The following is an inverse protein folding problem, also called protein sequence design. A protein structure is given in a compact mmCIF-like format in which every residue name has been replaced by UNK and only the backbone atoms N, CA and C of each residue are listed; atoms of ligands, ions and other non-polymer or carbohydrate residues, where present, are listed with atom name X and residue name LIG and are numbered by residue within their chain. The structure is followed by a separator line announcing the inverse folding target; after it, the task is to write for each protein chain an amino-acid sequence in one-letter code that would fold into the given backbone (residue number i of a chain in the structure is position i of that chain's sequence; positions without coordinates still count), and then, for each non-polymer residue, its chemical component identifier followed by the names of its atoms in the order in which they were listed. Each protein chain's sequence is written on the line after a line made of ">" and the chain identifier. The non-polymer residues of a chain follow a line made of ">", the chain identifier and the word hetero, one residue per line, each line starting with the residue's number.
data_IF_939545340275
#
_entry.id   IF_939545340275
#
_cell.length_a   1.000
_cell.length_b   1.000
_cell.length_c   1.000
_cell.angle_alpha   90.00
_cell.angle_beta   90.00
_cell.angle_gamma   90.00
#
_symmetry.space_group_name_H-M   'P 1'
#
loop_
_entity.id
_entity.type
_entity.pdbx_description
1 polymer ?
#
# COMPACT_ATOMS: atom_id res chain seq x y z
N UNK A 1 -7.39 -4.12 13.66
CA UNK A 1 -8.46 -3.22 13.39
C UNK A 1 -8.78 -1.74 14.37
N UNK A 2 -8.27 -2.21 15.09
CA UNK A 2 -8.67 -0.84 16.67
C UNK A 2 -8.03 0.22 16.26
N UNK A 3 -7.01 0.41 15.62
CA UNK A 3 -6.08 1.91 15.36
C UNK A 3 -6.37 3.08 14.57
N UNK A 4 -6.85 2.43 12.83
CA UNK A 4 -7.92 2.74 12.17
C UNK A 4 -9.01 3.59 12.67
N UNK A 5 -9.79 2.64 13.23
CA UNK A 5 -10.90 2.77 13.92
C UNK A 5 -10.74 3.85 15.29
N UNK A 6 -10.02 4.00 16.16
CA UNK A 6 -9.87 5.06 16.88
C UNK A 6 -8.88 6.14 16.32
N UNK A 7 -8.38 6.19 15.66
CA UNK A 7 -7.57 7.68 14.61
C UNK A 7 -8.84 8.19 14.04
N UNK A 8 -9.91 7.43 13.37
CA UNK A 8 -11.26 8.32 13.19
C UNK A 8 -11.65 8.57 14.03
N UNK A 9 -12.46 8.00 15.07
CA UNK A 9 -12.77 8.70 16.32
C UNK A 9 -11.67 9.53 16.66
N UNK A 10 -10.98 9.69 16.91
CA UNK A 10 -10.07 11.01 17.68
C UNK A 10 -10.49 11.95 16.93
N UNK A 11 -10.00 11.64 15.28
CA UNK A 11 -10.13 13.22 14.72
C UNK A 11 -11.55 13.94 14.34
N UNK A 12 -12.73 12.48 14.89
CA UNK A 12 -14.04 13.78 15.27
C UNK A 12 -14.41 13.99 16.30
N UNK A 13 -13.66 12.99 17.95
CA UNK A 13 -14.50 13.54 18.69
C UNK A 13 -13.04 15.11 18.94
N UNK A 14 -12.31 15.50 18.58
CA UNK A 14 -11.06 16.80 18.63
C UNK A 14 -11.41 17.90 17.72
N UNK A 15 -12.54 18.36 17.00
CA UNK A 15 -13.34 19.00 16.15
C UNK A 15 -12.30 19.77 15.86
N UNK A 16 -11.29 19.23 15.37
CA UNK A 16 -10.24 20.22 14.10
C UNK A 16 -10.71 20.29 12.75
N UNK A 17 -10.97 21.61 13.29
CA UNK A 17 -11.98 22.09 11.92
C UNK A 17 -10.96 22.25 10.64
N UNK A 18 -11.48 20.73 9.97
CA UNK A 18 -10.74 20.36 8.77
C UNK A 18 -12.06 19.31 7.88
N UNK A 19 -11.98 20.51 6.91
CA UNK A 19 -13.27 19.92 6.16
C UNK A 19 -12.78 18.48 5.70
N UNK A 20 -13.09 17.47 6.05
CA UNK A 20 -12.52 15.53 5.11
C UNK A 20 -13.63 15.75 4.35
N UNK A 21 -13.07 15.59 3.00
CA UNK A 21 -13.32 15.17 1.51
C UNK A 21 -13.75 13.93 1.44
N UNK A 22 -14.76 13.52 1.51
CA UNK A 22 -14.91 11.82 1.16
C UNK A 22 -15.16 11.65 -0.02
N UNK A 23 -14.72 10.29 -0.99
CA UNK A 23 -14.82 10.31 -2.19
C UNK A 23 -13.94 11.29 -2.94
N UNK A 24 -13.55 12.35 -2.65
CA UNK A 24 -12.75 12.86 -3.96
C UNK A 24 -11.52 12.19 -4.29
N UNK A 25 -11.73 12.40 -5.85
CA UNK A 25 -10.66 11.81 -6.58
C UNK A 25 -9.28 12.74 -6.98
N UNK A 26 -7.99 12.93 -6.38
CA UNK A 26 -7.01 13.88 -6.88
C UNK A 26 -6.49 13.50 -8.21
N UNK A 27 -6.26 14.33 -9.30
CA UNK A 27 -5.70 13.92 -10.72
C UNK A 27 -4.32 14.77 -11.03
N UNK A 28 -4.28 16.24 -10.12
CA UNK A 28 -2.88 17.09 -10.75
C UNK A 28 -2.25 17.81 -9.31
N UNK A 29 -1.07 18.19 -9.18
CA UNK A 29 -0.66 19.42 -8.49
C UNK A 29 -0.19 20.14 -9.56
N UNK A 30 -0.33 21.57 -8.76
CA UNK A 30 0.35 22.52 -8.98
C UNK A 30 1.36 23.30 -8.33
N UNK A 31 2.91 23.04 -9.40
CA UNK A 31 4.02 23.72 -8.28
C UNK A 31 4.46 24.97 -8.55
N UNK A 32 4.31 26.07 -7.63
CA UNK A 32 4.90 27.04 -7.66
C UNK A 32 6.18 27.49 -6.57
N UNK A 33 7.56 28.37 -7.58
CA UNK A 33 8.49 28.85 -6.78
C UNK A 33 9.35 27.40 -5.90
N UNK A 34 9.34 26.23 -6.38
CA UNK A 34 9.27 25.04 -5.85
C UNK A 34 8.58 24.58 -4.86
N UNK A 35 7.58 24.96 -4.36
CA UNK A 35 6.42 25.02 -3.40
C UNK A 35 5.15 24.07 -4.63
N UNK A 36 4.56 22.66 -3.53
CA UNK A 36 3.30 22.59 -3.98
C UNK A 36 2.39 23.77 -3.17
N UNK A 37 1.38 23.88 -4.06
CA UNK A 37 0.41 25.26 -3.49
C UNK A 37 -0.86 24.56 -4.12
N UNK A 38 -1.19 23.98 -4.83
CA UNK A 38 -2.38 23.23 -5.15
C UNK A 38 -2.83 21.67 -5.41
N UNK A 39 -3.79 21.15 -4.78
CA UNK A 39 -4.18 19.97 -5.81
C UNK A 39 -5.35 20.42 -6.85
N UNK A 40 -5.78 19.52 -7.74
CA UNK A 40 -6.62 19.61 -8.45
C UNK A 40 -7.39 17.95 -8.55
N UNK A 41 -8.72 18.31 -7.87
CA UNK A 41 -9.50 17.08 -7.74
C UNK A 41 -11.23 17.10 -8.20
N UNK A 42 -11.63 16.08 -8.33
CA UNK A 42 -13.31 15.61 -9.06
C UNK A 42 -13.61 15.30 -7.22
N UNK A 43 -15.03 15.86 -7.10
CA UNK A 43 -15.64 15.67 -6.34
C UNK A 43 -17.03 15.11 -6.66
N UNK A 44 -17.81 14.13 -6.52
CA UNK A 44 -19.06 13.82 -7.29
C UNK A 44 -20.37 14.55 -6.80
N UNK A 45 -20.40 15.37 -5.24
CA UNK A 45 -21.12 15.86 -4.93
C UNK A 45 -21.13 17.23 -5.01
N UNK A 46 -20.65 17.85 -6.34
CA UNK A 46 -20.20 19.51 -6.04
C UNK A 46 -20.06 19.74 -7.00
N UNK A 47 -20.38 20.48 -8.23
CA UNK A 47 -19.36 20.99 -8.99
C UNK A 47 -19.87 22.92 -8.45
N UNK A 48 -19.04 23.49 -8.66
CA UNK A 48 -17.74 23.66 -9.24
C UNK A 48 -16.32 23.04 -8.81
N UNK A 49 -15.46 23.00 -9.34
CA UNK A 49 -13.68 22.45 -9.52
C UNK A 49 -13.64 23.59 -7.66
N UNK A 50 -13.54 22.51 -6.44
CA UNK A 50 -13.06 23.42 -5.79
C UNK A 50 -11.25 23.48 -5.41
N UNK A 51 -10.65 24.14 -4.70
CA UNK A 51 -9.58 24.15 -5.34
C UNK A 51 -8.77 23.71 -3.59
N UNK A 52 -8.21 22.54 -3.42
CA UNK A 52 -7.28 22.20 -2.50
C UNK A 52 -5.84 22.13 -1.83
N UNK A 53 -5.82 22.91 -0.85
CA UNK A 53 -4.54 23.08 -0.06
C UNK A 53 -4.33 21.71 0.60
N UNK A 54 -3.78 20.95 0.10
CA UNK A 54 -3.26 19.57 0.95
C UNK A 54 -1.83 19.72 0.80
N UNK A 55 -0.84 19.98 1.84
CA UNK A 55 0.73 19.44 1.64
C UNK A 55 1.39 18.43 2.32
N UNK A 56 0.09 17.41 2.41
CA UNK A 56 0.66 16.23 2.96
C UNK A 56 -0.05 15.17 2.02
N UNK A 57 1.21 14.46 0.90
CA UNK A 57 0.84 13.26 0.32
C UNK A 57 0.19 11.62 0.94
N UNK A 58 -0.37 11.45 1.11
CA UNK A 58 -0.64 9.37 1.21
C UNK A 58 -1.29 8.73 0.51
N UNK A 59 -1.51 8.56 -0.28
CA UNK A 59 -1.79 7.95 -1.16
C UNK A 59 -0.78 6.70 -1.45
N UNK A 60 -1.51 5.31 -1.85
CA UNK A 60 -0.89 4.32 -1.47
C UNK A 60 -0.20 3.54 -2.78
N UNK A 61 0.54 2.51 -2.65
CA UNK A 61 0.86 2.37 -3.96
C UNK A 61 0.47 1.33 -4.72
N UNK A 62 1.25 0.87 -5.47
CA UNK A 62 0.98 0.53 -7.32
C UNK A 62 0.93 -1.01 -7.10
N UNK A 63 0.37 -1.61 -6.78
CA UNK A 63 0.63 -3.07 -6.38
C UNK A 63 -0.86 -3.50 -7.52
N UNK A 64 -1.95 -2.89 -7.83
CA UNK A 64 -2.86 -3.11 -9.22
C UNK A 64 -2.32 -2.60 -10.51
N UNK A 65 -0.68 -2.75 -10.61
CA UNK A 65 0.06 -2.70 -11.72
C UNK A 65 0.57 -4.43 -11.90
N UNK A 66 0.38 -4.88 -11.44
CA UNK A 66 0.48 -6.58 -11.16
C UNK A 66 -0.34 -7.39 -11.30
N UNK A 67 -0.64 -8.39 -12.28
CA UNK A 67 -1.87 -9.09 -12.39
C UNK A 67 -2.41 -9.82 -11.39
N UNK A 68 -1.77 -10.69 -10.54
CA UNK A 68 -1.97 -11.23 -8.68
C UNK A 68 -1.72 -9.91 -7.72
N UNK A 69 -2.33 -9.63 -7.13
CA UNK A 69 -1.92 -8.78 -6.28
C UNK A 69 -2.63 -8.59 -4.69
N UNK A 70 -1.97 -8.33 -3.18
CA UNK A 70 -2.72 -8.48 -2.38
C UNK A 70 -3.75 -7.35 -2.35
N UNK A 71 -2.75 -5.91 -3.12
CA UNK A 71 -3.42 -4.47 -2.85
C UNK A 71 -4.63 -4.45 -3.35
N UNK A 72 -5.61 -3.90 -2.69
CA UNK A 72 -7.24 -3.50 -3.34
C UNK A 72 -7.05 -2.88 -4.56
N UNK A 73 -9.13 -2.56 -4.93
CA UNK A 73 -8.32 -2.57 -6.62
C UNK A 73 -8.34 -0.83 -6.65
N UNK A 74 -8.23 -0.20 -5.53
CA UNK A 74 -7.91 1.32 -5.20
C UNK A 74 -6.57 1.64 -4.73
N UNK A 75 -5.37 0.61 -5.09
CA UNK A 75 -4.31 0.87 -5.13
C UNK A 75 -3.70 1.20 -6.84
N UNK A 76 -4.11 2.20 -6.93
CA UNK A 76 -3.41 2.60 -8.87
C UNK A 76 -2.75 3.40 -8.78
N UNK A 77 -2.09 3.94 -7.89
CA UNK A 77 -0.64 4.60 -7.45
C UNK A 77 -1.33 6.11 -7.86
N UNK A 78 -2.37 6.83 -7.93
CA UNK A 78 -2.89 8.54 -8.74
C UNK A 78 -1.51 9.08 -7.90
N UNK A 79 -1.10 9.22 -6.52
CA UNK A 79 -0.26 10.07 -6.36
C UNK A 79 0.83 10.35 -6.96
N UNK A 80 1.86 9.10 -6.66
CA UNK A 80 3.08 8.82 -7.91
C UNK A 80 2.71 9.16 -9.04
N UNK A 81 1.63 8.70 -9.98
CA UNK A 81 1.22 9.75 -11.28
C UNK A 81 1.07 11.17 -11.11
N UNK A 82 0.92 11.67 -10.22
CA UNK A 82 0.52 13.18 -9.69
C UNK A 82 1.93 13.87 -9.79
N UNK A 83 2.92 13.04 -9.35
CA UNK A 83 4.42 13.51 -8.53
C UNK A 83 5.21 13.41 -9.84
N UNK A 84 5.01 11.94 -10.74
CA UNK A 84 5.86 12.05 -12.39
C UNK A 84 5.08 13.03 -13.01
N UNK A 85 3.76 13.47 -13.04
CA UNK A 85 3.21 14.47 -14.15
C UNK A 85 4.09 15.97 -13.96
N UNK A 86 4.41 16.51 -12.65
CA UNK A 86 4.77 17.16 -12.20
C UNK A 86 6.45 17.83 -12.45
N UNK A 87 6.96 16.38 -12.73
CA UNK A 87 8.05 16.46 -13.39
C UNK A 87 9.31 16.25 -12.04
N UNK A 88 8.66 15.41 -11.24
CA UNK A 88 9.59 15.52 -9.67
C UNK A 88 9.83 14.11 -9.80
N UNK A 89 10.84 13.65 -9.09
CA UNK A 89 11.52 12.55 -9.01
C UNK A 89 10.40 11.52 -8.40
N UNK A 90 10.63 9.86 -8.71
CA UNK A 90 10.42 9.01 -7.99
C UNK A 90 11.35 7.89 -7.53
N UNK A 91 11.48 7.62 -6.44
CA UNK A 91 12.60 6.34 -6.02
C UNK A 91 12.45 5.35 -5.70
N UNK A 92 13.03 4.48 -5.69
CA UNK A 92 13.39 3.08 -5.96
C UNK A 92 12.11 2.08 -6.52
N UNK A 93 11.47 2.36 -7.51
CA UNK A 93 10.04 2.32 -8.10
C UNK A 93 10.30 0.35 -8.30
N UNK A 94 11.76 0.40 -8.54
CA UNK A 94 12.18 -1.43 -8.93
C UNK A 94 12.09 -2.19 -7.75
N UNK A 95 11.55 -2.07 -6.65
CA UNK A 95 12.14 -2.09 -5.07
C UNK A 95 10.01 -3.51 -4.97
N UNK A 96 9.75 -4.25 -5.18
CA UNK A 96 8.20 -4.86 -5.44
C UNK A 96 8.14 -5.57 -4.30
N UNK A 97 7.84 -5.45 -3.27
CA UNK A 97 7.63 -6.86 -2.32
C UNK A 97 6.18 -7.58 -2.48
N UNK A 98 6.77 -8.88 -2.62
CA UNK A 98 6.15 -9.73 -2.62
C UNK A 98 5.60 -10.62 -1.44
N UNK A 99 4.19 -10.54 -1.05
CA UNK A 99 4.49 -11.84 0.31
C UNK A 99 4.16 -12.85 -0.12
N UNK A 100 5.02 -13.60 1.01
CA UNK A 100 4.95 -15.27 0.74
C UNK A 100 3.83 -15.85 0.62
N UNK A 101 2.61 -15.48 1.76
CA UNK A 101 1.62 -16.21 1.87
C UNK A 101 0.26 -15.59 1.78
N UNK A 102 0.29 -15.42 0.25
CA UNK A 102 -1.27 -14.67 -0.73
C UNK A 102 -1.48 -16.08 -1.01
N UNK A 103 -2.96 -15.89 -0.97
CA UNK A 103 -4.22 -17.24 -1.17
C UNK A 103 -3.77 -17.10 -2.40
N UNK A 104 -3.72 -18.77 -2.66
CA UNK A 104 -3.82 -19.16 -4.27
C UNK A 104 -5.34 -18.53 -5.04
N UNK A 105 -5.05 -17.97 -6.21
CA UNK A 105 -6.07 -17.72 -6.95
C UNK A 105 -6.56 -16.43 -6.40
N UNK A 106 -7.28 -16.52 -4.46
CA UNK A 106 -8.13 -14.87 -4.37
C UNK A 106 -6.96 -13.61 -4.56
N UNK A 107 -5.53 -14.15 -4.06
CA UNK A 107 -4.78 -13.04 -4.04
C UNK A 107 -4.61 -12.29 -2.16
N UNK A 108 -5.90 -12.92 -1.56
CA UNK A 108 -6.28 -12.22 0.01
C UNK A 108 -4.73 -12.56 0.48
N UNK A 109 -4.47 -11.55 1.92
CA UNK A 109 -3.30 -11.86 2.22
C UNK A 109 -3.38 -12.99 3.70
N UNK A 110 -2.78 -13.81 4.20
CA UNK A 110 -2.65 -14.46 5.41
C UNK A 110 -1.57 -13.74 6.22
N UNK A 111 -2.02 -13.48 6.96
CA UNK A 111 -1.22 -12.89 7.93
C UNK A 111 0.29 -13.40 8.38
N UNK A 112 1.46 -12.57 8.36
CA UNK A 112 2.69 -13.51 8.66
C UNK A 112 2.70 -14.18 10.01
N UNK A 113 2.01 -13.40 10.98
CA UNK A 113 1.37 -13.88 12.02
C UNK A 113 1.48 -15.34 12.13
N UNK A 114 0.34 -15.44 11.01
CA UNK A 114 0.21 -17.08 10.99
C UNK A 114 1.54 -17.92 10.66
N UNK A 115 2.38 -17.22 10.21
CA UNK A 115 4.07 -17.96 10.46
C UNK A 115 4.44 -18.04 12.15
N UNK A 116 4.92 -16.66 12.40
CA UNK A 116 5.26 -15.70 13.80
C UNK A 116 4.53 -17.03 15.38
N UNK A 117 3.29 -17.41 14.68
CA UNK A 117 2.43 -18.17 15.67
C UNK A 117 2.54 -19.75 15.60
N UNK A 118 3.59 -20.27 14.74
CA UNK A 118 4.10 -21.56 14.80
C UNK A 118 3.74 -22.27 13.10
N UNK A 119 2.97 -21.51 13.03
CA UNK A 119 2.75 -21.65 11.32
C UNK A 119 3.89 -22.38 10.45
N UNK A 120 3.66 -23.31 9.69
CA UNK A 120 5.27 -23.88 8.73
C UNK A 120 4.72 -24.23 7.07
N UNK A 121 5.73 -23.49 6.47
CA UNK A 121 5.62 -23.99 5.15
C UNK A 121 5.76 -25.28 4.69
N UNK A 122 5.45 -25.92 4.32
CA UNK A 122 5.31 -27.23 3.32
C UNK A 122 5.42 -27.45 1.98
N UNK A 123 6.30 -27.78 1.06
CA UNK A 123 5.92 -28.41 0.13
C UNK A 123 5.16 -29.34 -0.56
N UNK A 124 4.85 -29.95 -1.56
CA UNK A 124 4.10 -31.04 -2.19
C UNK A 124 5.16 -32.52 -1.81
N UNK A 125 5.87 -32.74 -1.12
CA UNK A 125 6.30 -33.56 -0.83
C UNK A 125 5.97 -33.34 0.85
N UNK A 126 5.62 -32.41 1.08
CA UNK A 126 4.94 -32.56 2.89
C UNK A 126 6.06 -31.96 3.32
N UNK A 127 7.27 -31.40 2.83
CA UNK A 127 9.01 -31.00 3.65
C UNK A 127 8.61 -29.89 4.07
N UNK A 128 9.36 -29.68 5.33
CA UNK A 128 9.46 -27.81 5.44
C UNK A 128 10.69 -27.15 4.91
N UNK A 129 10.43 -27.16 3.77
CA UNK A 129 11.63 -26.89 2.65
C UNK A 129 12.44 -25.19 3.05
N UNK A 130 12.17 -24.65 4.28
CA UNK A 130 12.89 -23.17 4.95
C UNK A 130 13.85 -23.52 5.60
N UNK A 131 14.16 -25.10 6.22
CA UNK A 131 15.08 -25.50 6.87
C UNK A 131 16.45 -25.69 6.05
N UNK A 132 16.12 -25.32 5.13
CA UNK A 132 16.89 -25.78 3.91
C UNK A 132 17.59 -24.80 3.81
N UNK A 133 16.82 -23.17 3.66
CA UNK A 133 17.11 -22.11 3.02
C UNK A 133 17.62 -21.22 3.97
N UNK A 134 16.91 -21.10 4.89
CA UNK A 134 17.26 -20.69 6.23
C UNK A 134 17.40 -21.17 7.25
N UNK A 135 18.42 -21.83 7.51
CA UNK A 135 18.81 -22.61 8.74
C UNK A 135 18.41 -22.35 10.33
N UNK A 136 18.48 -20.63 10.63
CA UNK A 136 18.23 -20.04 11.78
C UNK A 136 17.16 -20.07 11.91
N UNK A 137 16.40 -18.75 10.96
CA UNK A 137 15.46 -18.04 10.56
C UNK A 137 13.87 -19.13 10.80
N UNK A 138 14.19 -19.98 9.62
CA UNK A 138 13.39 -20.80 9.05
C UNK A 138 12.14 -19.99 8.17
N UNK A 139 10.98 -19.93 8.87
CA UNK A 139 9.61 -19.69 7.95
C UNK A 139 9.83 -18.32 8.70
N UNK A 140 10.32 -17.79 9.33
CA UNK A 140 10.36 -16.42 9.85
C UNK A 140 11.52 -15.60 9.38
N UNK A 141 12.39 -16.13 7.88
CA UNK A 141 13.09 -15.02 7.50
C UNK A 141 12.41 -13.96 6.25
N UNK A 142 13.27 -13.38 6.27
CA UNK A 142 12.59 -12.20 5.47
C UNK A 142 11.90 -12.61 4.27
N UNK A 143 11.13 -11.23 3.70
CA UNK A 143 10.03 -11.48 3.12
C UNK A 143 10.91 -11.78 1.76
N UNK A 144 11.83 -11.55 1.15
CA UNK A 144 12.38 -11.93 -0.26
C UNK A 144 12.96 -13.19 -0.11
N UNK A 145 13.82 -13.97 0.86
CA UNK A 145 14.02 -14.57 1.11
C UNK A 145 12.74 -15.82 1.63
N UNK A 146 11.94 -16.19 2.09
CA UNK A 146 11.20 -16.77 1.87
C UNK A 146 10.48 -16.90 0.37
N UNK A 147 9.96 -15.78 0.04
CA UNK A 147 9.30 -15.86 -1.51
C UNK A 147 10.18 -16.09 -2.43
N UNK A 148 11.50 -15.81 -2.73
CA UNK A 148 12.16 -16.84 -3.88
C UNK A 148 12.39 -18.17 -3.44
N UNK A 149 12.30 -18.42 -1.85
CA UNK A 149 12.44 -20.25 -1.57
C UNK A 149 11.21 -20.94 -2.36
N UNK A 150 10.04 -20.17 -1.81
CA UNK A 150 8.69 -20.81 -2.55
C UNK A 150 8.70 -21.39 -3.82
N UNK A 151 9.49 -20.32 -4.81
CA UNK A 151 9.71 -20.10 -6.19
C UNK A 151 10.53 -21.42 -6.99
N UNK A 152 11.16 -21.72 -6.21
CA UNK A 152 12.00 -22.65 -6.09
C UNK A 152 12.25 -23.94 -6.23
#
# INVERSE_FOLDING_TARGET
>A
MDIIRSINSACFLHRMFRTLLINAYLFSTRLSGGNCTQHGGWYPSSFPFNKCYFSNRTQHGYGRGYFSAISPHTCTSDDNAMVARAGLPLQDLEFVQFHPTGIYGAGCLITEGSRGEGGILRNSKAERFMERYAPTANDLASRDVVSRSMTN
#
